data_IF_969193466308
#
_entry.id   IF_969193466308
#
_cell.length_a   1.000
_cell.length_b   1.000
_cell.length_c   1.000
_cell.angle_alpha   90.00
_cell.angle_beta   90.00
_cell.angle_gamma   90.00
#
_symmetry.space_group_name_H-M   'P 1'
#
loop_
_entity.id
_entity.type
_entity.pdbx_description
1 polymer ?
#
# COMPACT_ATOMS: atom_id res chain seq x y z
N UNK A 1 52.17 -42.94 -35.09
CA UNK A 1 52.35 -41.78 -33.89
C UNK A 1 51.50 -40.67 -35.05
N UNK A 2 51.03 -40.90 -35.35
CA UNK A 2 49.22 -39.39 -36.33
C UNK A 2 48.14 -39.96 -35.45
N UNK A 3 47.97 -40.38 -34.14
CA UNK A 3 46.98 -40.13 -33.33
C UNK A 3 46.86 -39.32 -32.73
N UNK A 4 48.12 -38.30 -32.30
CA UNK A 4 47.77 -37.59 -31.37
C UNK A 4 47.54 -35.92 -31.85
N UNK A 5 47.71 -35.95 -32.92
CA UNK A 5 47.54 -34.35 -33.66
C UNK A 5 46.37 -33.85 -33.81
N UNK A 6 45.29 -34.68 -33.88
CA UNK A 6 43.65 -34.73 -33.97
C UNK A 6 42.92 -34.74 -32.46
N UNK A 7 43.51 -35.06 -31.18
CA UNK A 7 43.05 -34.85 -29.83
C UNK A 7 43.49 -33.15 -29.25
N UNK A 8 44.17 -32.83 -29.74
CA UNK A 8 44.37 -31.53 -29.36
C UNK A 8 42.92 -30.47 -29.58
N UNK A 9 42.92 -30.67 -31.17
CA UNK A 9 42.40 -29.25 -31.33
C UNK A 9 40.83 -29.81 -30.97
N UNK A 10 40.04 -31.05 -30.68
CA UNK A 10 38.66 -31.47 -30.14
C UNK A 10 38.71 -31.11 -28.36
N UNK A 11 39.62 -31.09 -27.80
CA UNK A 11 39.55 -30.87 -26.28
C UNK A 11 39.69 -29.17 -26.30
N UNK A 12 40.03 -28.43 -27.04
CA UNK A 12 40.09 -27.16 -27.00
C UNK A 12 38.95 -26.09 -27.48
N UNK A 13 38.25 -27.01 -28.06
CA UNK A 13 36.76 -26.53 -28.76
C UNK A 13 35.70 -27.08 -27.90
N UNK A 14 35.78 -28.17 -26.97
CA UNK A 14 35.54 -28.88 -26.20
C UNK A 14 35.30 -27.89 -24.51
N UNK A 15 36.56 -27.53 -24.21
CA UNK A 15 36.77 -26.28 -23.28
C UNK A 15 36.20 -25.27 -23.57
N UNK A 16 36.60 -24.66 -24.36
CA UNK A 16 35.72 -23.32 -25.52
C UNK A 16 34.09 -23.29 -25.45
N UNK A 17 33.55 -24.73 -25.81
CA UNK A 17 31.99 -24.56 -25.51
C UNK A 17 31.48 -24.62 -24.17
N UNK A 18 32.52 -25.28 -23.05
CA UNK A 18 31.62 -25.43 -21.72
C UNK A 18 32.20 -23.81 -20.94
N UNK A 19 33.19 -23.24 -21.65
CA UNK A 19 33.30 -22.04 -21.07
C UNK A 19 32.27 -20.68 -21.30
N UNK A 20 31.95 -20.99 -22.57
CA UNK A 20 30.49 -19.76 -23.28
C UNK A 20 29.24 -20.72 -22.38
N UNK A 21 29.28 -21.91 -22.50
CA UNK A 21 27.96 -22.33 -21.27
C UNK A 21 28.04 -21.54 -20.04
N UNK A 22 29.00 -21.60 -19.43
CA UNK A 22 29.03 -20.98 -18.28
C UNK A 22 28.81 -19.83 -18.15
N UNK A 23 29.17 -19.37 -18.84
CA UNK A 23 28.97 -17.70 -19.01
C UNK A 23 28.05 -17.39 -19.40
N UNK A 24 26.94 -18.13 -20.22
CA UNK A 24 25.75 -17.77 -20.42
C UNK A 24 25.13 -18.10 -18.97
N UNK A 25 24.96 -19.33 -18.49
CA UNK A 25 24.52 -19.17 -16.89
C UNK A 25 25.05 -18.01 -15.84
N UNK A 26 26.11 -17.58 -15.89
CA UNK A 26 26.48 -16.74 -15.25
C UNK A 26 25.85 -15.63 -15.31
N UNK A 27 25.92 -14.35 -16.96
CA UNK A 27 24.85 -13.73 -17.13
C UNK A 27 23.18 -13.91 -17.35
N UNK A 28 23.12 -15.45 -17.23
CA UNK A 28 21.29 -15.35 -16.91
C UNK A 28 21.08 -15.01 -15.21
N UNK A 29 22.14 -15.73 -14.71
CA UNK A 29 22.27 -16.14 -13.45
C UNK A 29 21.92 -14.56 -12.48
N UNK A 30 22.72 -13.40 -12.92
CA UNK A 30 23.17 -12.13 -12.58
C UNK A 30 22.19 -11.54 -13.46
N UNK A 31 21.42 -11.54 -14.24
CA UNK A 31 20.11 -10.84 -15.04
C UNK A 31 18.91 -11.54 -14.31
N UNK A 32 18.85 -12.81 -14.24
CA UNK A 32 17.31 -12.86 -12.79
C UNK A 32 17.54 -12.36 -11.46
N UNK A 33 18.99 -12.28 -10.88
CA UNK A 33 18.93 -11.88 -9.40
C UNK A 33 18.48 -10.47 -9.84
N UNK A 34 19.32 -9.54 -10.63
CA UNK A 34 18.97 -7.82 -10.85
C UNK A 34 17.77 -7.25 -10.93
N UNK A 35 16.53 -8.15 -12.02
CA UNK A 35 15.76 -8.21 -12.14
C UNK A 35 14.56 -8.55 -10.21
N UNK A 36 14.78 -9.42 -10.22
CA UNK A 36 13.64 -10.06 -8.98
C UNK A 36 13.97 -8.97 -7.94
N UNK A 37 15.35 -8.30 -7.67
CA UNK A 37 15.82 -7.20 -6.66
C UNK A 37 15.41 -5.83 -6.76
N UNK A 38 14.54 -5.34 -8.14
CA UNK A 38 14.20 -4.39 -8.74
C UNK A 38 12.48 -4.73 -8.51
N UNK A 39 11.93 -5.88 -8.86
CA UNK A 39 10.64 -6.10 -8.86
C UNK A 39 10.28 -6.03 -7.41
N UNK A 40 10.80 -6.74 -6.39
CA UNK A 40 10.96 -6.59 -5.07
C UNK A 40 10.78 -5.14 -4.19
N UNK A 41 12.02 -4.57 -4.61
CA UNK A 41 12.32 -3.15 -4.30
C UNK A 41 10.60 -2.06 -4.41
N UNK A 42 10.06 -2.16 -5.78
CA UNK A 42 8.92 -1.50 -6.44
C UNK A 42 8.04 -2.47 -5.41
N UNK A 43 7.83 -3.28 -5.16
CA UNK A 43 6.53 -3.66 -4.58
C UNK A 43 6.70 -3.27 -2.89
N UNK A 44 7.60 -3.68 -2.41
CA UNK A 44 8.37 -2.43 -0.72
C UNK A 44 7.54 -1.16 -0.21
N UNK A 45 8.33 0.03 -2.06
CA UNK A 45 8.07 0.82 -1.89
C UNK A 45 6.82 1.13 -2.12
N UNK A 46 5.69 0.51 -2.54
CA UNK A 46 3.96 1.14 -3.19
C UNK A 46 3.46 0.77 -1.98
N UNK A 47 4.41 -0.75 -1.22
CA UNK A 47 3.60 -0.93 -0.26
C UNK A 47 3.58 0.02 1.34
N UNK A 48 4.91 0.43 1.13
CA UNK A 48 4.91 1.82 2.41
C UNK A 48 4.06 3.01 2.00
N UNK A 49 4.28 3.44 0.84
CA UNK A 49 3.73 4.16 0.43
C UNK A 49 2.03 4.03 0.79
N UNK A 50 1.68 3.29 0.70
CA UNK A 50 -0.01 2.66 1.44
C UNK A 50 0.27 3.01 2.59
N UNK A 51 0.98 2.38 3.30
CA UNK A 51 0.98 2.17 4.40
C UNK A 51 1.07 3.48 5.37
N UNK A 52 1.88 4.34 4.78
CA UNK A 52 2.30 5.48 5.40
C UNK A 52 1.31 6.81 5.18
N UNK A 53 0.53 6.38 3.84
CA UNK A 53 -0.49 7.22 3.50
C UNK A 53 -1.87 6.88 4.56
N UNK A 54 -2.07 5.86 5.04
CA UNK A 54 -3.38 5.64 5.82
C UNK A 54 -2.77 5.72 7.62
N UNK A 55 -1.70 5.75 7.73
CA UNK A 55 -1.11 6.23 9.05
C UNK A 55 -1.31 7.43 9.37
N UNK A 56 -0.97 8.19 8.38
CA UNK A 56 -0.87 9.84 8.09
C UNK A 56 -2.71 9.69 8.24
N UNK A 57 -3.36 9.28 7.74
CA UNK A 57 -4.77 9.82 7.90
C UNK A 57 -5.27 9.61 9.28
N UNK A 58 -4.99 8.41 9.75
CA UNK A 58 -5.49 8.31 11.12
C UNK A 58 -4.49 9.45 12.17
N UNK A 59 -3.69 10.48 12.04
CA UNK A 59 -3.08 11.42 12.42
C UNK A 59 -3.93 12.82 12.34
N UNK A 60 -4.63 12.78 11.34
CA UNK A 60 -5.11 13.86 10.85
C UNK A 60 -6.34 14.69 12.42
N UNK A 61 -6.38 14.01 13.54
CA UNK A 61 -7.02 14.85 14.32
C UNK A 61 -6.80 15.55 15.23
N UNK A 62 -5.19 15.06 15.18
CA UNK A 62 -4.12 15.66 15.75
C UNK A 62 -4.06 17.23 15.23
N UNK A 63 -4.23 17.33 13.68
CA UNK A 63 -3.83 18.30 13.12
C UNK A 63 -4.33 19.62 13.44
N UNK A 64 -3.75 20.98 13.53
CA UNK A 64 -4.12 22.27 14.10
C UNK A 64 -5.49 22.60 12.85
N UNK A 65 -5.97 21.71 11.84
CA UNK A 65 -6.99 22.14 11.14
C UNK A 65 -8.14 21.59 11.46
N UNK A 66 -8.13 20.30 12.16
CA UNK A 66 -8.99 19.39 12.58
C UNK A 66 -9.78 20.15 13.40
N UNK A 67 -11.40 20.43 13.41
CA UNK A 67 -12.19 21.56 14.02
C UNK A 67 -12.75 20.46 15.28
N UNK A 68 -12.20 19.66 15.66
CA UNK A 68 -12.84 18.70 16.96
C UNK A 68 -11.47 18.19 18.24
N UNK A 69 -11.95 17.74 18.85
CA UNK A 69 -11.42 17.60 20.17
C UNK A 69 -10.54 16.01 19.14
N UNK A 70 -9.17 15.57 19.32
CA UNK A 70 -8.78 14.29 19.02
C UNK A 70 -9.51 12.87 19.76
N UNK A 71 -9.74 13.47 21.29
CA UNK A 71 -10.91 12.05 21.82
C UNK A 71 -12.03 11.76 21.54
N UNK A 72 -12.77 12.76 20.47
CA UNK A 72 -13.75 12.41 20.54
C UNK A 72 -14.00 12.03 18.55
N UNK A 73 -12.79 11.76 18.22
CA UNK A 73 -12.56 11.30 17.10
C UNK A 73 -12.47 9.80 16.85
N UNK A 74 -12.74 9.00 15.97
CA UNK A 74 -13.01 7.61 15.78
C UNK A 74 -12.53 7.19 14.43
N UNK A 75 -11.52 6.72 13.93
CA UNK A 75 -10.96 6.28 12.74
C UNK A 75 -12.11 5.60 12.15
N UNK A 76 -12.83 4.93 11.11
CA UNK A 76 -13.59 3.96 10.46
C UNK A 76 -12.56 3.64 9.65
N UNK A 77 -12.12 4.09 8.83
CA UNK A 77 -11.62 3.73 7.33
C UNK A 77 -12.81 4.04 6.72
N UNK A 78 -12.22 3.18 5.21
CA UNK A 78 -12.99 3.43 3.96
C UNK A 78 -14.38 2.91 4.55
N UNK A 79 -16.01 3.59 3.93
CA UNK A 79 -16.05 4.79 3.05
C UNK A 79 -15.70 6.41 3.67
N UNK A 80 -15.53 6.67 4.68
CA UNK A 80 -15.72 7.80 5.53
C UNK A 80 -14.45 7.52 6.37
N UNK A 81 -13.65 8.13 6.64
CA UNK A 81 -12.52 8.19 7.88
C UNK A 81 -12.37 8.39 9.12
N UNK A 82 -13.25 9.12 9.53
CA UNK A 82 -13.57 9.55 10.87
C UNK A 82 -15.41 9.60 11.14
N UNK A 83 -15.64 8.83 12.65
CA UNK A 83 -16.84 9.33 13.53
C UNK A 83 -16.06 10.42 14.47
N UNK A 84 -16.75 11.29 14.69
CA UNK A 84 -16.80 12.32 15.68
C UNK A 84 -18.01 12.43 16.67
N UNK A 85 -17.89 12.18 17.79
CA UNK A 85 -18.79 12.31 18.89
C UNK A 85 -18.44 13.30 19.63
N UNK A 86 -18.92 14.91 18.85
CA UNK A 86 -18.57 15.86 19.37
C UNK A 86 -19.58 16.62 20.30
N UNK A 87 -18.45 16.56 21.92
CA UNK A 87 -18.86 16.74 23.23
C UNK A 87 -18.38 15.48 24.23
N UNK A 88 -18.13 13.81 23.33
CA UNK A 88 -17.84 12.97 24.04
C UNK A 88 -17.06 13.07 24.92
N UNK A 89 -15.77 13.84 25.10
CA UNK A 89 -14.61 13.87 25.98
C UNK A 89 -15.34 14.95 27.00
N UNK A 90 -15.98 15.83 27.48
CA UNK A 90 -16.82 16.71 27.77
C UNK A 90 -18.04 15.92 28.73
N UNK A 91 -18.18 14.65 28.08
CA UNK A 91 -19.37 14.24 29.22
C UNK A 91 -20.68 14.31 28.57
N UNK A 92 -21.14 14.92 27.78
CA UNK A 92 -22.25 15.02 26.86
C UNK A 92 -21.93 15.42 25.13
N UNK A 93 -22.55 13.91 24.57
CA UNK A 93 -22.48 14.45 23.00
C UNK A 93 -23.54 15.44 22.67
N UNK A 94 -22.98 16.07 21.89
CA UNK A 94 -23.97 17.24 21.17
C UNK A 94 -24.35 16.69 19.70
N UNK A 95 -23.38 16.49 19.15
CA UNK A 95 -23.68 15.53 17.69
C UNK A 95 -23.10 14.30 17.36
N UNK A 96 -23.01 13.75 16.19
CA UNK A 96 -22.23 12.85 15.88
C UNK A 96 -22.13 13.15 14.36
N UNK A 97 -20.39 13.27 14.03
CA UNK A 97 -20.18 14.11 12.73
C UNK A 97 -19.69 13.17 11.63
N UNK A 98 -19.91 12.50 10.60
CA UNK A 98 -18.86 11.85 9.94
C UNK A 98 -18.33 12.83 9.31
N UNK A 99 -16.73 11.99 8.90
CA UNK A 99 -15.91 13.34 8.83
C UNK A 99 -14.78 12.31 7.34
N UNK A 100 -14.68 12.80 6.20
CA UNK A 100 -13.73 12.15 5.02
C UNK A 100 -13.14 13.32 5.42
N UNK A 101 -11.18 13.35 4.74
CA UNK A 101 -10.48 13.69 4.53
C UNK A 101 -9.85 13.74 3.10
N UNK A 102 -9.71 15.00 2.22
CA UNK A 102 -9.23 15.17 1.29
C UNK A 102 -8.03 15.70 1.48
N UNK A 103 -7.17 15.72 0.89
CA UNK A 103 -5.88 15.97 0.14
C UNK A 103 -5.47 16.51 -1.31
N UNK A 104 -4.97 17.33 -1.33
CA UNK A 104 -4.80 17.81 -2.87
C UNK A 104 -6.29 18.00 -3.99
N UNK A 105 -6.37 17.68 -5.13
CA UNK A 105 -7.04 17.53 -5.90
C UNK A 105 -8.66 16.98 -5.48
N UNK A 106 -7.91 15.28 -4.35
CA UNK A 106 -8.81 14.86 -4.56
C UNK A 106 -10.45 15.16 -4.48
N UNK A 107 -11.35 14.75 -5.04
CA UNK A 107 -12.82 14.33 -5.20
C UNK A 107 -13.08 13.19 -4.58
N UNK A 108 -14.71 13.73 -4.23
CA UNK A 108 -15.69 12.98 -3.29
C UNK A 108 -15.89 11.86 -4.09
N UNK A 109 -15.83 10.34 -3.98
CA UNK A 109 -16.21 9.15 -4.91
C UNK A 109 -17.55 9.45 -4.37
N UNK A 110 -18.31 8.44 -5.75
CA UNK A 110 -19.75 8.13 -5.62
C UNK A 110 -20.18 7.33 -3.80
N UNK A 111 -19.38 6.36 -3.59
CA UNK A 111 -19.67 5.68 -2.26
C UNK A 111 -19.90 6.87 -1.20
N UNK A 112 -18.81 7.84 -0.96
CA UNK A 112 -18.69 8.76 0.17
C UNK A 112 -19.46 9.67 -0.33
N UNK A 113 -20.17 9.88 -1.34
CA UNK A 113 -21.74 10.90 -2.02
C UNK A 113 -22.90 9.96 -0.87
N UNK A 114 -23.05 8.53 -1.62
CA UNK A 114 -24.28 7.97 -1.34
C UNK A 114 -24.34 8.27 0.93
N UNK A 115 -22.92 8.11 1.32
CA UNK A 115 -22.95 8.33 2.94
C UNK A 115 -23.69 9.52 3.16
N UNK A 116 -23.09 11.03 2.74
CA UNK A 116 -23.28 12.36 2.62
C UNK A 116 -24.79 12.75 2.53
N UNK A 117 -25.42 11.95 1.63
CA UNK A 117 -26.41 11.99 0.84
C UNK A 117 -27.47 10.85 1.96
N UNK A 118 -27.10 10.46 2.43
CA UNK A 118 -27.90 9.79 4.12
C UNK A 118 -27.72 10.10 5.04
N UNK A 119 -26.68 10.81 5.57
CA UNK A 119 -26.79 11.95 6.78
C UNK A 119 -27.73 12.54 6.60
N UNK A 120 -27.57 13.33 5.00
CA UNK A 120 -28.03 14.83 4.84
C UNK A 120 -29.50 14.79 4.74
N UNK A 121 -30.22 13.50 4.66
CA UNK A 121 -31.74 13.33 4.65
C UNK A 121 -32.11 12.63 5.69
N UNK A 122 -31.30 12.41 6.96
CA UNK A 122 -31.94 11.91 8.56
C UNK A 122 -31.54 10.08 8.60
N UNK A 123 -31.20 9.69 7.09
CA UNK A 123 -31.10 8.30 7.19
C UNK A 123 -29.76 7.61 8.00
N UNK A 124 -29.86 8.03 9.36
CA UNK A 124 -28.79 7.08 10.25
C UNK A 124 -29.85 6.81 11.45
N UNK A 125 -29.94 5.63 11.92
CA UNK A 125 -30.38 4.79 13.25
C UNK A 125 -29.60 4.47 13.95
N UNK A 126 -30.43 4.21 15.51
CA UNK A 126 -29.55 3.44 16.24
C UNK A 126 -30.52 2.10 16.52
N UNK A 127 -29.33 1.46 16.55
CA UNK A 127 -30.21 -0.06 16.54
C UNK A 127 -29.26 -0.71 18.09
N UNK A 128 -30.09 -1.32 19.52
CA UNK A 128 -29.49 -1.79 20.21
C UNK A 128 -29.73 -3.79 19.80
N UNK A 129 -28.57 -4.38 19.38
CA UNK A 129 -29.05 -5.92 19.55
C UNK A 129 -28.18 -6.93 20.92
N UNK A 130 -29.41 -7.44 21.45
CA UNK A 130 -29.11 -8.11 22.54
C UNK A 130 -29.00 -10.06 22.03
N UNK A 131 -27.97 -10.64 22.39
CA UNK A 131 -27.49 -11.76 21.74
C UNK A 131 -27.78 -12.81 23.52
#
# INVERSE_FOLDING_TARGET
>A
MEDAQYIFPRMTTLIAVAAGVVALLALFLWWKARYTREVRRDAVRRSLAVVTGKVSEQLVPYWPQFPFAPRDARFLGAPVDFIVFDGLSEGAVRRVVFVEVKTGDARVTPRERGIRDAVDRGAVEWMELRL
#
